data_IF_054464483130
#
_entry.id   IF_054464483130
#
_cell.length_a   1.000
_cell.length_b   1.000
_cell.length_c   1.000
_cell.angle_alpha   90.00
_cell.angle_beta   90.00
_cell.angle_gamma   90.00
#
_symmetry.space_group_name_H-M   'P 1'
#
loop_
_entity.id
_entity.type
_entity.pdbx_description
1 polymer ?
#
# COMPACT_ATOMS: atom_id res chain seq x y z
N UNK A 1 -0.97 -6.27 -2.07
CA UNK A 1 0.08 -5.30 -2.62
C UNK A 1 -0.56 -5.41 -4.51
N UNK A 2 -0.32 -4.69 -5.15
CA UNK A 2 -0.74 -4.24 -6.46
C UNK A 2 0.21 -3.67 -7.46
N UNK A 3 0.18 -4.02 -9.05
CA UNK A 3 1.63 -2.87 -9.44
C UNK A 3 0.60 -1.70 -10.38
N UNK A 4 0.65 -0.34 -9.94
CA UNK A 4 0.54 0.52 -10.59
C UNK A 4 -0.18 -0.01 -12.04
N UNK A 5 0.60 0.01 -12.99
CA UNK A 5 -0.26 -0.82 -14.13
C UNK A 5 -0.88 -1.56 -14.40
N UNK A 6 -1.23 -2.41 -13.10
CA UNK A 6 -2.97 -3.31 -13.31
C UNK A 6 -3.81 -2.84 -12.10
N UNK A 7 -5.05 -2.20 -12.58
CA UNK A 7 -5.81 -0.89 -12.28
C UNK A 7 -6.51 -2.35 -12.19
N UNK A 8 -6.84 -3.00 -13.02
CA UNK A 8 -7.93 -4.47 -12.67
C UNK A 8 -8.08 -4.82 -10.98
N UNK A 9 -6.65 -4.74 -10.88
CA UNK A 9 -6.72 -5.51 -9.41
C UNK A 9 -6.52 -4.32 -8.83
N UNK A 10 -5.50 -3.05 -8.45
CA UNK A 10 -5.63 -1.97 -7.78
C UNK A 10 -7.04 -2.09 -7.10
N UNK A 11 -7.64 -1.19 -8.15
CA UNK A 11 -8.98 -0.59 -7.62
C UNK A 11 -9.62 -1.30 -6.89
N UNK A 12 -10.29 -2.60 -7.20
CA UNK A 12 -10.97 -3.27 -6.33
C UNK A 12 -10.12 -3.42 -4.86
N UNK A 13 -8.19 -3.69 -4.71
CA UNK A 13 -7.73 -3.44 -3.40
C UNK A 13 -8.19 -2.18 -2.72
N UNK A 14 -8.43 -1.33 -3.57
CA UNK A 14 -7.80 0.41 -2.76
C UNK A 14 -9.32 0.54 -2.25
N UNK A 15 -10.79 0.00 -3.05
CA UNK A 15 -12.24 -0.19 -2.55
C UNK A 15 -12.37 -0.63 -1.56
N UNK A 16 -11.87 -1.76 -1.44
CA UNK A 16 -12.00 -2.93 0.16
C UNK A 16 -11.16 -2.09 0.97
N UNK A 17 -9.75 -1.56 1.04
CA UNK A 17 -9.40 -1.21 1.98
C UNK A 17 -10.07 0.26 2.30
N UNK A 18 -10.35 0.86 1.83
CA UNK A 18 -11.64 2.13 2.42
C UNK A 18 -12.70 1.23 3.09
N UNK A 19 -13.25 0.29 2.60
CA UNK A 19 -14.59 -0.14 3.28
C UNK A 19 -14.14 -0.86 4.56
N UNK A 20 -12.73 -1.89 4.50
CA UNK A 20 -12.57 -2.22 5.95
C UNK A 20 -12.17 -1.38 6.88
N UNK A 21 -13.16 -2.04 8.37
CA UNK A 21 -13.08 -1.35 9.54
C UNK A 21 -11.76 -1.73 10.32
N UNK A 22 -10.78 -1.08 9.92
CA UNK A 22 -9.55 -1.51 10.49
C UNK A 22 -7.96 -1.07 9.95
N UNK A 23 -7.28 -0.95 10.08
CA UNK A 23 -5.74 -0.73 9.25
C UNK A 23 -5.54 -1.54 8.33
N UNK A 24 -5.86 -0.87 7.02
CA UNK A 24 -5.51 -1.36 5.82
C UNK A 24 -4.07 -1.48 5.40
N UNK A 25 -3.04 -2.05 4.38
CA UNK A 25 -2.28 -1.44 4.03
C UNK A 25 -2.19 -2.16 2.91
N UNK A 26 -1.85 -0.69 1.51
CA UNK A 26 -1.22 -1.20 0.64
C UNK A 26 -0.24 -0.79 -0.17
N UNK A 27 0.66 -1.90 -0.63
CA UNK A 27 1.59 -1.88 -1.20
C UNK A 27 1.98 -1.78 -2.97
N UNK A 28 1.72 -0.85 -3.21
CA UNK A 28 1.98 -0.21 -4.30
C UNK A 28 3.63 -0.32 -5.47
N UNK A 29 3.89 -1.26 -6.16
CA UNK A 29 5.04 -0.67 -6.70
C UNK A 29 4.91 -0.15 -8.09
N UNK A 30 4.98 0.73 -8.11
CA UNK A 30 5.29 2.04 -9.15
C UNK A 30 6.67 2.36 -9.59
N UNK A 31 6.61 2.05 -10.84
CA UNK A 31 8.30 2.42 -11.51
C UNK A 31 8.30 4.15 -11.60
N UNK A 32 9.57 4.59 -10.75
CA UNK A 32 9.89 6.10 -11.25
C UNK A 32 10.46 6.39 -12.00
N UNK A 33 10.28 6.78 -13.06
CA UNK A 33 11.04 7.06 -14.15
C UNK A 33 11.99 8.65 -14.00
N UNK A 34 12.16 8.81 -12.62
CA UNK A 34 13.15 9.90 -12.46
C UNK A 34 13.61 9.69 -11.63
N UNK A 35 14.09 9.55 -10.54
CA UNK A 35 14.61 9.40 -9.53
C UNK A 35 14.67 8.47 -8.46
N UNK A 36 14.73 7.02 -8.56
CA UNK A 36 15.36 5.50 -7.87
C UNK A 36 16.51 5.51 -8.83
N UNK A 37 17.26 6.51 -9.00
CA UNK A 37 18.70 6.52 -9.36
C UNK A 37 19.94 6.96 -8.22
N UNK A 38 20.29 6.47 -7.07
CA UNK A 38 21.38 6.96 -6.22
C UNK A 38 22.33 6.89 -6.29
N UNK A 39 24.02 7.52 -5.49
CA UNK A 39 25.19 6.67 -5.99
C UNK A 39 25.54 5.37 -5.76
N UNK A 40 25.04 5.21 -4.29
CA UNK A 40 25.33 3.58 -3.77
C UNK A 40 24.50 2.54 -4.82
N UNK A 41 23.86 2.72 -5.43
CA UNK A 41 22.94 1.77 -6.65
C UNK A 41 23.92 1.70 -7.96
N UNK A 42 24.64 0.43 -7.82
CA UNK A 42 25.42 -0.11 -9.23
C UNK A 42 24.03 0.50 -10.61
N UNK A 43 23.54 0.84 -10.30
CA UNK A 43 22.30 1.36 -11.86
C UNK A 43 21.86 2.91 -11.30
N UNK A 44 22.30 3.80 -10.63
CA UNK A 44 22.66 5.02 -10.64
C UNK A 44 23.09 6.19 -11.68
N UNK A 45 22.38 7.07 -11.61
CA UNK A 45 23.05 8.22 -12.82
C UNK A 45 24.45 8.94 -12.06
N UNK A 46 24.70 8.77 -11.64
CA UNK A 46 26.47 9.43 -10.91
C UNK A 46 27.30 8.34 -11.35
N UNK A 47 27.01 6.95 -11.31
CA UNK A 47 27.39 5.99 -11.61
C UNK A 47 27.71 5.81 -13.31
N UNK A 48 26.95 5.77 -14.11
CA UNK A 48 26.61 6.26 -15.44
C UNK A 48 27.32 7.79 -15.90
N UNK A 49 27.14 8.77 -15.52
CA UNK A 49 27.65 9.45 -15.52
C UNK A 49 29.54 9.97 -15.58
N UNK A 50 30.05 9.41 -14.08
CA UNK A 50 31.50 9.31 -14.03
C UNK A 50 32.38 8.13 -14.89
N UNK A 51 31.06 7.52 -15.50
CA UNK A 51 31.58 6.32 -16.30
C UNK A 51 31.57 6.33 -18.40
N UNK A 52 31.32 8.03 -17.96
CA UNK A 52 29.92 7.70 -20.14
C UNK A 52 30.70 9.38 -20.05
N UNK A 53 31.61 9.43 -20.56
CA UNK A 53 31.71 10.90 -21.35
C UNK A 53 30.56 10.75 -22.92
N UNK A 54 29.34 11.72 -22.50
CA UNK A 54 28.85 12.38 -23.44
C UNK A 54 27.27 12.11 -23.28
N UNK A 55 26.47 13.79 -23.58
CA UNK A 55 25.63 13.90 -23.88
C UNK A 55 23.97 13.68 -23.34
N UNK A 56 23.87 14.41 -21.81
CA UNK A 56 22.33 14.16 -22.33
C UNK A 56 22.03 15.53 -21.43
N UNK A 57 20.76 16.69 -21.88
CA UNK A 57 20.49 18.18 -21.22
C UNK A 57 19.58 17.85 -20.64
N UNK A 58 19.49 18.12 -19.45
CA UNK A 58 18.56 17.44 -18.00
C UNK A 58 17.33 18.24 -17.49
N UNK A 59 16.39 18.39 -18.58
CA UNK A 59 15.55 19.09 -18.46
C UNK A 59 14.48 18.57 -19.33
N UNK A 60 14.54 17.36 -20.33
CA UNK A 60 13.70 16.98 -21.28
C UNK A 60 13.59 15.47 -20.78
N UNK A 61 12.65 15.22 -20.17
CA UNK A 61 11.40 13.79 -19.62
C UNK A 61 10.77 13.68 -21.11
N UNK A 62 11.99 12.31 -21.68
CA UNK A 62 10.64 12.06 -22.93
C UNK A 62 9.34 11.44 -22.76
N UNK A 63 8.51 11.37 -23.04
CA UNK A 63 7.35 10.96 -22.24
C UNK A 63 7.63 9.09 -22.92
N UNK A 64 7.02 8.15 -21.79
CA UNK A 64 6.97 7.04 -22.03
C UNK A 64 5.70 6.14 -21.91
N UNK A 65 5.62 5.48 -22.51
CA UNK A 65 4.48 5.15 -22.70
C UNK A 65 3.93 4.05 -21.21
N UNK A 66 3.01 4.00 -20.84
CA UNK A 66 2.48 3.48 -19.57
C UNK A 66 2.79 1.94 -19.78
N UNK A 67 2.99 1.29 -18.97
CA UNK A 67 3.10 0.13 -18.76
C UNK A 67 1.79 -1.06 -18.03
N UNK A 68 0.78 -1.27 -19.25
CA UNK A 68 -0.04 -1.59 -18.64
C UNK A 68 0.21 -3.29 -18.56
N UNK A 69 -0.76 -4.14 -17.39
CA UNK A 69 -0.75 -5.49 -17.73
C UNK A 69 -2.30 -6.17 -17.20
N UNK A 70 -1.96 -6.95 -17.59
CA UNK A 70 -3.73 -7.90 -16.83
C UNK A 70 -2.79 -9.44 -17.41
N UNK A 71 -3.87 -10.19 -15.89
CA UNK A 71 -2.80 -11.38 -16.43
C UNK A 71 -3.56 -12.01 -15.58
N UNK A 72 -4.26 -13.50 -15.54
CA UNK A 72 -4.69 -14.44 -14.29
C UNK A 72 -4.33 -14.84 -13.18
N UNK A 73 -4.93 -15.28 -12.21
CA UNK A 73 -4.62 -15.20 -11.04
C UNK A 73 -4.11 -16.30 -11.04
N UNK A 74 -2.72 -16.77 -9.82
CA UNK A 74 -2.12 -17.84 -9.76
C UNK A 74 -0.68 -17.93 -10.84
N UNK A 75 -1.13 -16.94 -12.37
CA UNK A 75 0.10 -16.82 -13.36
C UNK A 75 1.19 -15.64 -12.91
N UNK A 76 2.32 -16.15 -12.98
CA UNK A 76 3.34 -14.79 -13.49
C UNK A 76 3.85 -14.61 -14.38
N UNK A 77 3.66 -12.99 -14.45
CA UNK A 77 3.48 -11.95 -15.64
C UNK A 77 4.80 -11.31 -15.52
N UNK A 78 6.14 -11.41 -16.69
CA UNK A 78 7.11 -10.85 -16.47
C UNK A 78 7.03 -9.33 -17.48
N UNK A 79 7.19 -8.32 -16.86
CA UNK A 79 6.86 -6.73 -16.73
C UNK A 79 8.17 -6.44 -16.82
N UNK A 80 8.69 -5.51 -18.32
CA UNK A 80 9.88 -4.89 -18.99
C UNK A 80 9.68 -3.89 -18.51
N UNK A 81 10.38 -3.19 -17.92
CA UNK A 81 10.62 -2.19 -17.61
C UNK A 81 11.25 -1.31 -18.41
N UNK A 82 10.86 0.27 -18.31
CA UNK A 82 11.69 1.21 -19.10
C UNK A 82 12.94 1.14 -19.58
N UNK A 83 13.80 0.89 -18.45
CA UNK A 83 15.64 0.67 -17.84
C UNK A 83 15.76 -1.03 -18.36
N UNK A 84 14.83 -1.35 -18.98
CA UNK A 84 15.18 -3.14 -19.31
C UNK A 84 15.51 -3.90 -18.72
N UNK A 85 15.21 -3.42 -16.78
CA UNK A 85 14.86 -4.66 -15.55
C UNK A 85 13.79 -5.51 -16.19
N UNK A 86 13.58 -6.64 -15.64
CA UNK A 86 12.52 -7.43 -15.48
C UNK A 86 11.74 -7.33 -14.49
N UNK A 87 10.17 -7.33 -13.78
CA UNK A 87 9.83 -7.55 -13.10
C UNK A 87 8.85 -8.63 -13.19
N UNK A 88 8.63 -9.52 -11.95
CA UNK A 88 8.07 -10.86 -12.57
C UNK A 88 7.20 -10.82 -11.50
N UNK A 89 5.87 -10.85 -11.99
CA UNK A 89 4.76 -10.15 -10.84
C UNK A 89 4.02 -11.64 -10.69
N UNK A 90 3.76 -11.96 -9.63
CA UNK A 90 2.94 -13.25 -9.07
C UNK A 90 1.70 -13.38 -8.72
N UNK A 91 0.37 -13.06 -9.74
CA UNK A 91 -0.77 -13.23 -9.04
C UNK A 91 -1.48 -14.09 -8.02
N UNK A 92 -1.68 -13.75 -6.59
CA UNK A 92 -2.04 -14.40 -5.93
C UNK A 92 -3.25 -15.60 -6.53
N UNK A 93 -3.30 -16.94 -6.43
CA UNK A 93 -4.49 -18.15 -7.19
C UNK A 93 -6.00 -17.61 -6.22
N UNK A 94 -6.94 -17.88 -7.04
CA UNK A 94 -7.97 -17.22 -6.50
C UNK A 94 -8.96 -18.42 -5.10
N UNK A 95 -7.89 -19.89 -5.18
CA UNK A 95 -7.66 -20.59 -3.86
C UNK A 95 -7.27 -19.91 -2.79
N UNK A 96 -6.32 -19.22 -3.21
CA UNK A 96 -5.53 -18.63 -2.14
C UNK A 96 -6.51 -18.23 -0.57
N UNK A 97 -6.09 -18.80 0.38
CA UNK A 97 -6.09 -18.60 1.90
C UNK A 97 -5.59 -16.92 2.59
N UNK A 98 -6.39 -15.95 2.50
CA UNK A 98 -5.81 -14.89 3.07
C UNK A 98 -6.46 -14.85 4.70
N UNK A 99 -7.01 -15.76 5.32
CA UNK A 99 -6.99 -15.46 6.62
C UNK A 99 -6.13 -15.78 7.94
N UNK A 100 -5.16 -16.22 7.37
CA UNK A 100 -3.86 -16.64 8.24
C UNK A 100 -2.39 -16.15 7.88
N UNK A 101 -2.22 -15.24 9.39
CA UNK A 101 -0.68 -14.31 8.69
C UNK A 101 0.30 -15.40 8.44
N UNK A 102 0.48 -15.98 9.19
CA UNK A 102 1.85 -16.67 8.99
C UNK A 102 1.67 -17.33 7.57
N UNK A 103 0.82 -17.73 6.81
CA UNK A 103 0.52 -18.39 5.50
C UNK A 103 0.79 -17.62 4.62
N UNK A 104 0.19 -16.35 5.09
CA UNK A 104 0.68 -15.15 4.16
C UNK A 104 2.27 -14.73 4.02
N UNK A 105 2.78 -14.56 5.08
CA UNK A 105 4.26 -14.19 5.38
C UNK A 105 5.50 -15.24 4.76
N UNK A 106 4.83 -16.85 4.95
CA UNK A 106 5.82 -17.68 4.35
C UNK A 106 5.20 -18.07 2.57
N UNK A 107 4.67 -17.90 2.47
CA UNK A 107 4.21 -17.31 1.01
C UNK A 107 4.46 -15.97 0.50
N UNK A 108 4.75 -15.32 0.80
CA UNK A 108 5.52 -13.93 0.19
C UNK A 108 7.53 -14.36 0.47
N UNK A 109 7.76 -15.37 1.04
CA UNK A 109 9.28 -15.12 1.66
C UNK A 109 9.53 -16.75 0.30
N UNK A 110 8.71 -17.15 0.37
CA UNK A 110 8.78 -18.52 -0.65
C UNK A 110 8.87 -17.63 -2.38
N UNK A 111 8.52 -17.07 -2.37
CA UNK A 111 8.26 -16.18 -4.02
C UNK A 111 9.10 -15.03 -3.86
N UNK A 112 9.37 -14.65 -3.09
CA UNK A 112 10.61 -13.91 -2.82
C UNK A 112 11.90 -14.72 -2.96
N UNK A 113 12.18 -15.84 -3.00
CA UNK A 113 13.35 -16.70 -3.06
C UNK A 113 13.59 -16.91 -4.75
N UNK A 114 11.90 -17.48 -5.04
CA UNK A 114 12.13 -17.24 -6.75
C UNK A 114 12.25 -15.81 -7.28
N UNK A 115 12.52 -14.78 -6.94
CA UNK A 115 12.75 -13.23 -7.60
C UNK A 115 11.47 -13.14 -7.76
N UNK A 116 10.26 -14.00 -7.39
CA UNK A 116 8.76 -13.22 -8.15
C UNK A 116 8.33 -12.38 -6.84
N UNK A 117 7.41 -11.06 -7.09
CA UNK A 117 6.46 -9.97 -6.61
C UNK A 117 5.57 -10.89 -6.46
N UNK A 118 4.96 -11.18 -5.41
CA UNK A 118 3.35 -11.82 -5.13
C UNK A 118 2.87 -10.29 -4.87
N UNK A 119 1.65 -10.30 -5.86
CA UNK A 119 0.41 -9.43 -6.05
C UNK A 119 -0.88 -9.67 -5.70
N UNK A 120 -1.80 -9.43 -5.24
CA UNK A 120 -3.28 -9.04 -4.97
C UNK A 120 -3.49 -9.18 -3.28
N UNK A 121 -4.61 -9.27 -2.96
CA UNK A 121 -4.93 -9.52 -1.13
C UNK A 121 -4.33 -10.63 -0.47
N UNK A 122 -3.40 -9.90 0.34
CA UNK A 122 -2.11 -11.08 0.95
C UNK A 122 -3.00 -11.46 1.89
N UNK A 123 -3.87 -11.18 3.05
CA UNK A 123 -3.72 -11.40 4.29
C UNK A 123 -5.06 -10.18 4.65
N UNK A 124 -6.28 -10.93 4.80
CA UNK A 124 -7.46 -10.16 6.42
C UNK A 124 -7.76 -11.00 7.27
N UNK A 125 -8.46 -9.92 8.20
CA UNK A 125 -8.94 -10.29 9.04
C UNK A 125 -9.93 -9.61 9.63
N UNK A 126 -11.15 -10.09 9.53
CA UNK A 126 -12.52 -9.79 9.64
C UNK A 126 -13.02 -9.61 10.68
N UNK A 127 -12.17 -9.58 12.09
CA UNK A 127 -12.44 -9.70 13.53
C UNK A 127 -12.06 -8.51 14.00
N UNK A 128 -10.75 -7.91 13.04
CA UNK A 128 -10.09 -6.85 13.84
C UNK A 128 -10.64 -5.67 14.34
N UNK A 129 -11.00 -5.13 15.12
CA UNK A 129 -11.78 -3.91 15.31
C UNK A 129 -10.93 -2.49 15.01
N UNK A 130 -12.04 -1.74 14.68
CA UNK A 130 -10.91 -0.30 14.26
C UNK A 130 -10.07 0.12 15.65
N UNK A 131 -9.40 1.53 15.22
CA UNK A 131 -8.60 1.87 16.83
C UNK A 131 -9.79 2.83 17.12
N UNK A 132 -10.50 3.58 16.47
CA UNK A 132 -12.24 4.26 17.01
C UNK A 132 -12.99 3.19 17.99
N UNK A 133 -13.04 1.89 17.37
CA UNK A 133 -13.49 1.00 18.55
C UNK A 133 -12.88 0.73 19.80
N UNK A 134 -11.60 -0.05 19.11
CA UNK A 134 -10.55 0.09 20.76
C UNK A 134 -10.43 1.35 21.70
N UNK A 135 -10.80 2.26 20.93
CA UNK A 135 -10.16 3.80 22.04
C UNK A 135 -11.67 3.91 22.63
N UNK A 136 -12.90 3.57 21.95
CA UNK A 136 -14.17 4.11 22.25
C UNK A 136 -14.35 5.47 22.09
N UNK A 137 -14.06 5.87 21.18
CA UNK A 137 -14.37 7.47 20.49
C UNK A 137 -15.54 7.51 20.16
N UNK A 138 -15.82 8.65 20.02
CA UNK A 138 -16.93 9.35 19.49
C UNK A 138 -17.29 8.74 18.52
N UNK A 139 -18.70 8.26 18.27
CA UNK A 139 -18.73 8.00 16.59
C UNK A 139 -19.21 9.17 15.94
N UNK A 140 -19.41 10.24 15.73
CA UNK A 140 -19.67 11.42 15.49
C UNK A 140 -17.90 12.24 15.63
N UNK A 141 -17.73 12.96 14.38
CA UNK A 141 -16.66 13.46 13.69
C UNK A 141 -16.40 14.77 15.04
N UNK A 142 -15.29 14.86 15.38
CA UNK A 142 -15.42 15.81 15.80
C UNK A 142 -15.10 17.20 15.59
N UNK A 143 -15.31 17.50 14.48
CA UNK A 143 -15.79 18.93 13.72
C UNK A 143 -17.28 18.95 13.86
N UNK A 144 -17.88 17.78 14.02
CA UNK A 144 -19.60 17.85 14.46
C UNK A 144 -20.07 18.03 15.99
N UNK A 145 -19.32 17.82 16.58
CA UNK A 145 -19.41 18.27 17.56
C UNK A 145 -19.37 20.06 18.22
N UNK A 146 -21.01 20.17 19.07
CA UNK A 146 -21.67 21.50 19.40
C UNK A 146 -21.14 21.70 20.64
N UNK A 147 -21.10 22.97 21.12
CA UNK A 147 -20.40 22.78 22.13
C UNK A 147 -21.54 22.28 23.42
N UNK A 148 -22.62 22.55 23.36
CA UNK A 148 -23.71 21.31 24.20
C UNK A 148 -23.16 20.22 24.35
N UNK A 149 -22.66 19.22 23.32
CA UNK A 149 -22.20 17.75 23.25
C UNK A 149 -21.05 18.18 24.47
N UNK A 150 -19.88 19.43 24.04
CA UNK A 150 -18.85 18.87 24.24
C UNK A 150 -18.66 19.49 25.76
N UNK A 151 -19.74 20.34 26.05
CA UNK A 151 -19.61 20.77 27.81
C UNK A 151 -21.07 20.05 29.08
N UNK A 152 -21.00 19.53 29.34
CA UNK A 152 -22.06 18.81 30.00
C UNK A 152 -22.71 19.29 31.18
N UNK A 153 -22.37 20.95 31.52
CA UNK A 153 -22.63 21.84 32.31
C UNK A 153 -22.01 21.51 33.80
N UNK A 154 -22.66 22.57 34.41
CA UNK A 154 -22.00 22.17 36.20
C UNK A 154 -22.62 20.80 36.84
N UNK A 155 -24.35 20.86 36.64
CA UNK A 155 -25.21 20.29 37.10
C UNK A 155 -24.45 18.59 36.77
N UNK A 156 -24.14 18.17 35.30
CA UNK A 156 -23.04 16.58 35.77
C UNK A 156 -21.89 16.42 35.73
N UNK A 157 -21.42 18.09 36.07
CA UNK A 157 -19.61 17.92 36.66
C UNK A 157 -19.80 17.79 37.96
N UNK A 158 -21.14 18.13 38.75
CA UNK A 158 -21.58 17.84 39.93
C UNK A 158 -21.83 16.37 40.70
N UNK A 159 -22.52 15.40 39.52
CA UNK A 159 -22.91 14.24 39.73
C UNK A 159 -21.65 13.32 39.82
N UNK A 160 -20.50 13.67 38.70
CA UNK A 160 -19.44 12.85 38.08
C UNK A 160 -18.26 12.96 39.41
N UNK A 161 -17.96 14.28 39.92
CA UNK A 161 -17.57 14.69 41.08
C UNK A 161 -17.96 13.75 42.28
N UNK A 162 -19.32 13.74 42.53
CA UNK A 162 -19.67 13.11 43.82
C UNK A 162 -19.34 11.54 43.73
N UNK A 163 -19.86 10.96 42.08
CA UNK A 163 -19.69 9.68 42.49
C UNK A 163 -18.00 9.03 41.88
N UNK A 164 -16.86 9.94 41.87
CA UNK A 164 -15.43 9.34 42.61
C UNK A 164 -14.70 10.18 44.05
N UNK A 165 -15.99 10.67 44.72
CA UNK A 165 -15.27 10.41 46.21
C UNK A 165 -15.97 9.27 47.10
#
# INVERSE_FOLDING_TARGET
RSFSGDKAQLVPLIKAAIRYRGFAFIDVLSPCVTFNNHVASTKSYDYIRDHNQALCRMDFISGREEITVDYPAGSVREVEQHDGSILRLHKVPDDYDNSDRVVAMNYLQAHQARGEIVTGLLYVDPQAPDLHAQLKTSTVPLNHLDEAALCPGTAVLDKINAALR
#
